data_IF_748701292696
#
_entry.id   IF_748701292696
#
_cell.length_a   1.000
_cell.length_b   1.000
_cell.length_c   1.000
_cell.angle_alpha   90.00
_cell.angle_beta   90.00
_cell.angle_gamma   90.00
#
_symmetry.space_group_name_H-M   'P 1'
#
loop_
_entity.id
_entity.type
_entity.pdbx_description
1 polymer ?
#
# COMPACT_ATOMS: atom_id res chain seq x y z
N UNK A 1 19.02 -44.08 -4.72
CA UNK A 1 19.13 -42.37 -5.43
C UNK A 1 18.05 -41.68 -6.02
N UNK A 2 17.27 -41.14 -4.74
CA UNK A 2 16.26 -40.15 -5.75
C UNK A 2 17.04 -38.93 -5.72
N UNK A 3 16.49 -38.44 -6.73
CA UNK A 3 16.54 -36.82 -6.86
C UNK A 3 15.81 -35.76 -6.01
N UNK A 4 16.08 -34.77 -5.10
CA UNK A 4 15.07 -34.21 -4.84
C UNK A 4 14.08 -33.05 -5.72
N UNK A 5 12.98 -33.14 -5.61
CA UNK A 5 11.90 -32.73 -6.72
C UNK A 5 11.95 -31.38 -6.12
N UNK A 6 12.00 -30.77 -7.35
CA UNK A 6 12.11 -28.98 -7.34
C UNK A 6 11.02 -28.33 -7.00
N UNK A 7 10.67 -27.18 -6.63
CA UNK A 7 9.26 -27.28 -5.99
C UNK A 7 8.64 -26.46 -7.38
N UNK A 8 7.97 -26.61 -8.16
CA UNK A 8 6.88 -26.83 -8.92
C UNK A 8 5.87 -25.90 -8.43
N UNK A 9 6.58 -23.94 -8.58
CA UNK A 9 6.13 -23.22 -8.02
C UNK A 9 4.67 -22.86 -9.05
N UNK A 10 3.94 -22.85 -8.42
CA UNK A 10 2.47 -23.62 -9.20
C UNK A 10 1.61 -22.75 -9.84
N UNK A 11 1.20 -22.93 -10.69
CA UNK A 11 -0.26 -22.12 -11.67
C UNK A 11 -1.35 -22.06 -11.30
N UNK A 12 -1.01 -22.30 -10.33
CA UNK A 12 -2.66 -21.98 -9.07
C UNK A 12 -2.47 -20.53 -8.60
N UNK A 13 -1.74 -20.71 -7.77
CA UNK A 13 -1.22 -19.37 -6.67
C UNK A 13 -0.36 -18.00 -7.91
N UNK A 14 -0.63 -17.77 -8.64
CA UNK A 14 -0.89 -16.81 -9.94
C UNK A 14 -2.14 -16.60 -9.67
N UNK A 15 -3.28 -17.32 -10.25
CA UNK A 15 -4.48 -17.12 -10.54
C UNK A 15 -5.36 -16.94 -9.30
N UNK A 16 -4.87 -17.46 -8.34
CA UNK A 16 -4.99 -17.09 -6.94
C UNK A 16 -4.93 -15.53 -6.70
N UNK A 17 -3.71 -14.86 -6.46
CA UNK A 17 -3.14 -13.81 -6.64
C UNK A 17 -3.64 -13.05 -7.62
N UNK A 18 -3.95 -13.07 -8.60
CA UNK A 18 -4.48 -12.26 -9.45
C UNK A 18 -5.82 -11.91 -9.35
N UNK A 19 -6.81 -13.31 -9.00
CA UNK A 19 -8.28 -12.73 -8.74
C UNK A 19 -8.25 -12.03 -7.64
N UNK A 20 -7.88 -12.40 -6.57
CA UNK A 20 -7.82 -11.43 -5.21
C UNK A 20 -7.53 -9.93 -5.59
N UNK A 21 -6.32 -9.56 -6.53
CA UNK A 21 -5.88 -8.07 -6.90
C UNK A 21 -7.01 -7.52 -7.05
N UNK A 22 -7.46 -8.58 -8.51
CA UNK A 22 -8.93 -7.60 -9.23
C UNK A 22 -10.20 -7.59 -8.14
N UNK A 23 -10.57 -8.37 -6.80
CA UNK A 23 -11.03 -8.07 -5.68
C UNK A 23 -11.25 -7.02 -5.44
N UNK A 24 -9.74 -6.62 -5.04
CA UNK A 24 -9.36 -5.36 -4.02
C UNK A 24 -9.82 -4.00 -4.90
N UNK A 25 -9.06 -4.15 -5.94
CA UNK A 25 -8.92 -3.08 -6.63
C UNK A 25 -10.79 -2.71 -7.22
N UNK A 26 -11.78 -3.56 -7.44
CA UNK A 26 -12.73 -3.77 -7.78
C UNK A 26 -13.81 -3.07 -6.81
N UNK A 27 -13.50 -3.15 -5.41
CA UNK A 27 -13.96 -2.66 -3.88
C UNK A 27 -13.70 -1.46 -3.92
N UNK A 28 -12.24 -0.81 -3.66
CA UNK A 28 -12.16 0.68 -3.95
C UNK A 28 -11.14 0.87 -5.07
N UNK A 29 -10.72 1.45 -6.21
CA UNK A 29 -10.20 1.40 -6.90
C UNK A 29 -9.13 3.15 -6.95
N UNK A 30 -10.04 4.17 -6.12
CA UNK A 30 -8.91 5.10 -5.86
C UNK A 30 -8.38 4.91 -4.65
N UNK A 31 -8.91 4.46 -4.09
CA UNK A 31 -8.04 3.69 -2.89
C UNK A 31 -6.90 2.55 -2.96
N UNK A 32 -6.93 1.54 -3.79
CA UNK A 32 -5.67 0.88 -4.36
C UNK A 32 -5.17 1.66 -5.35
N UNK A 33 -5.51 2.82 -6.43
CA UNK A 33 -4.31 3.31 -6.73
C UNK A 33 -3.70 4.18 -6.04
N UNK A 34 -4.18 4.56 -5.02
CA UNK A 34 -3.22 5.85 -4.01
C UNK A 34 -2.68 4.79 -3.34
N UNK A 35 -2.31 3.51 -2.47
CA UNK A 35 -1.70 3.20 -2.08
C UNK A 35 -0.78 2.52 -3.13
N UNK A 36 -0.75 1.67 -4.46
CA UNK A 36 0.25 2.04 -5.34
C UNK A 36 1.08 3.14 -5.72
N UNK A 37 0.50 4.18 -5.93
CA UNK A 37 1.24 5.54 -5.89
C UNK A 37 2.21 5.67 -4.47
N UNK A 38 1.76 5.74 -3.60
CA UNK A 38 2.46 5.77 -2.30
C UNK A 38 3.88 5.22 -2.61
N UNK A 39 3.70 3.78 -2.68
CA UNK A 39 4.87 2.66 -3.00
C UNK A 39 5.59 3.01 -4.29
N UNK A 40 4.61 3.26 -5.02
CA UNK A 40 6.16 3.24 -6.11
C UNK A 40 6.49 5.11 -6.13
N UNK A 41 6.24 6.08 -5.16
CA UNK A 41 6.76 7.27 -4.54
C UNK A 41 8.10 7.10 -4.15
N UNK A 42 7.56 6.01 -3.13
CA UNK A 42 8.65 5.57 -2.02
C UNK A 42 9.53 4.78 -2.94
N UNK A 43 9.31 4.39 -4.06
CA UNK A 43 10.42 3.19 -4.72
C UNK A 43 11.17 4.61 -5.82
N UNK A 44 10.78 5.13 -6.53
CA UNK A 44 11.37 6.27 -6.89
C UNK A 44 12.22 7.34 -6.69
N UNK A 45 12.04 7.35 -5.36
CA UNK A 45 12.88 8.11 -4.14
C UNK A 45 14.24 7.75 -4.45
N UNK A 46 15.23 8.95 -4.26
CA UNK A 46 16.63 8.60 -4.22
C UNK A 46 17.24 8.34 -2.67
N UNK A 47 15.97 8.21 -2.21
CA UNK A 47 16.07 7.95 -0.27
C UNK A 47 15.34 6.51 0.13
N UNK A 48 14.95 5.70 -0.67
CA UNK A 48 14.48 4.24 -1.44
C UNK A 48 15.12 2.90 0.28
N UNK A 49 15.98 2.89 0.38
CA UNK A 49 16.86 2.30 1.41
C UNK A 49 15.96 2.94 3.12
N UNK A 50 15.66 4.31 3.00
CA UNK A 50 14.54 4.64 3.93
C UNK A 50 13.32 4.94 3.97
N UNK A 51 12.88 4.75 2.94
CA UNK A 51 11.30 5.48 2.64
C UNK A 51 10.19 4.50 2.14
N UNK A 52 11.41 3.12 1.53
CA UNK A 52 11.06 2.13 0.96
C UNK A 52 10.51 1.20 1.94
N UNK A 53 9.41 1.20 2.76
CA UNK A 53 9.68 0.19 4.27
C UNK A 53 8.14 0.26 4.45
N UNK A 54 7.77 -1.01 4.33
CA UNK A 54 8.33 -2.47 3.93
C UNK A 54 8.83 -2.71 2.65
N UNK A 55 9.95 -3.16 2.19
CA UNK A 55 10.24 -3.41 1.24
C UNK A 55 10.18 -4.91 1.00
N UNK A 56 9.75 -5.13 -0.54
CA UNK A 56 9.42 -6.91 -0.90
C UNK A 56 10.38 -7.61 -0.78
N UNK A 57 10.45 -8.63 -0.13
CA UNK A 57 11.35 -9.91 -0.19
C UNK A 57 11.92 -10.52 -1.03
N UNK A 58 10.94 -10.81 -1.94
CA UNK A 58 10.86 -11.37 -3.07
C UNK A 58 12.31 -10.58 -4.33
N UNK A 59 12.07 -9.17 -3.60
CA UNK A 59 13.22 -7.68 -5.07
C UNK A 59 14.76 -7.69 -3.52
N UNK A 60 15.14 -8.48 -2.68
CA UNK A 60 15.88 -8.60 -1.48
C UNK A 60 16.40 -10.04 -1.43
N UNK A 61 17.98 -9.88 -1.77
CA UNK A 61 18.70 -11.29 -1.32
C UNK A 61 19.18 -11.18 -0.08
N UNK A 62 18.78 -11.79 0.87
CA UNK A 62 18.79 -12.27 2.74
C UNK A 62 19.90 -12.69 2.80
N UNK A 63 21.11 -12.74 1.53
CA UNK A 63 22.29 -13.19 2.46
C UNK A 63 23.33 -12.46 2.25
N UNK A 64 22.99 -11.33 1.47
CA UNK A 64 23.79 -10.15 0.75
C UNK A 64 22.97 -9.29 1.58
N UNK A 65 21.78 -8.89 2.36
CA UNK A 65 21.59 -7.39 2.34
C UNK A 65 21.14 -6.74 1.19
N UNK A 66 21.13 -7.47 -0.22
CA UNK A 66 21.36 -5.99 -1.53
C UNK A 66 19.73 -6.01 -2.09
N UNK A 67 19.42 -5.20 -2.43
CA UNK A 67 18.11 -4.79 -2.61
C UNK A 67 18.62 -4.62 -4.05
N UNK A 68 17.64 -5.47 -5.17
CA UNK A 68 17.51 -4.93 -6.38
C UNK A 68 16.62 -4.40 -6.95
N UNK A 69 17.22 -2.97 -6.52
CA UNK A 69 16.10 -1.59 -6.63
C UNK A 69 15.79 -1.72 -8.02
N UNK A 70 16.71 -1.93 -9.24
CA UNK A 70 16.22 -1.89 -10.33
C UNK A 70 15.14 -2.71 -11.15
N UNK A 71 15.26 -4.11 -11.11
CA UNK A 71 14.24 -5.10 -11.09
C UNK A 71 13.14 -4.44 -10.58
N UNK A 72 13.01 -4.50 -9.34
CA UNK A 72 11.85 -4.10 -8.55
C UNK A 72 11.20 -3.04 -9.41
N UNK A 73 12.03 -1.62 -9.71
CA UNK A 73 11.81 -0.99 -10.69
C UNK A 73 10.83 -1.02 -12.42
N UNK A 74 11.77 -1.83 -12.87
CA UNK A 74 11.30 -2.75 -13.95
C UNK A 74 9.90 -3.41 -14.04
N UNK A 75 10.13 -4.00 -13.01
CA UNK A 75 8.32 -5.24 -12.79
C UNK A 75 7.45 -4.06 -12.79
N UNK A 76 7.44 -2.68 -11.59
CA UNK A 76 6.40 -1.81 -10.92
C UNK A 76 5.99 -1.19 -12.52
N UNK A 77 7.28 -0.42 -13.28
CA UNK A 77 6.45 -0.13 -14.47
C UNK A 77 5.87 -1.19 -15.72
N UNK A 78 5.72 -1.99 -15.29
CA UNK A 78 5.20 -2.94 -16.60
C UNK A 78 3.68 -2.88 -15.70
N UNK A 79 2.83 -2.27 -14.50
CA UNK A 79 2.06 -2.28 -13.80
C UNK A 79 0.99 -1.25 -14.89
N UNK A 80 0.22 -1.60 -15.61
CA UNK A 80 -0.64 -0.48 -16.20
C UNK A 80 -1.66 0.02 -15.20
N UNK A 81 -2.18 1.25 -15.58
CA UNK A 81 -3.40 1.64 -14.75
C UNK A 81 -4.03 1.18 -13.89
N UNK A 82 -4.34 0.92 -12.50
CA UNK A 82 -5.20 0.08 -12.19
C UNK A 82 -6.79 -0.15 -12.86
N UNK A 83 -7.42 1.03 -12.80
CA UNK A 83 -8.94 0.69 -13.38
C UNK A 83 -8.78 0.11 -15.14
N UNK A 84 -7.34 0.08 -15.83
CA UNK A 84 -7.26 -0.84 -17.09
C UNK A 84 -7.26 -1.99 -17.02
N UNK A 85 -7.06 -2.42 -15.45
CA UNK A 85 -7.13 -4.25 -15.01
C UNK A 85 -8.04 -4.78 -15.00
N UNK A 86 -9.56 -4.11 -14.83
CA UNK A 86 -10.58 -4.50 -14.57
C UNK A 86 -11.49 -4.64 -15.86
N UNK A 87 -11.92 -6.06 -15.81
CA UNK A 87 -12.80 -6.32 -17.32
C UNK A 87 -13.77 -4.78 -17.84
N UNK A 88 -13.68 -4.48 -18.74
CA UNK A 88 -13.81 -3.19 -19.74
C UNK A 88 -15.66 -3.83 -19.54
N UNK A 89 -16.62 -3.33 -18.72
CA UNK A 89 -18.20 -3.27 -18.99
C UNK A 89 -18.14 -4.58 -17.90
N UNK A 90 -19.17 -4.40 -17.30
CA UNK A 90 -19.76 -5.31 -16.50
C UNK A 90 -21.60 -4.93 -16.83
N UNK A 91 -21.38 -5.40 -18.67
CA UNK A 91 -22.95 -5.61 -19.14
C UNK A 91 -22.88 -7.23 -20.23
N UNK A 92 -23.30 -8.09 -18.96
CA UNK A 92 -24.49 -9.33 -20.06
C UNK A 92 -23.39 -9.93 -20.92
N UNK A 93 -23.63 -11.46 -20.72
CA UNK A 93 -23.40 -12.53 -21.60
C UNK A 93 -22.21 -13.02 -21.85
N UNK A 94 -21.63 -13.76 -21.51
CA UNK A 94 -21.43 -15.43 -21.95
C UNK A 94 -20.19 -16.26 -21.43
N UNK A 95 -20.77 -17.25 -21.05
CA UNK A 95 -20.05 -18.43 -21.23
C UNK A 95 -18.23 -18.33 -20.52
N UNK A 96 -17.82 -18.68 -19.63
CA UNK A 96 -16.78 -19.70 -19.77
C UNK A 96 -15.70 -19.08 -20.40
N UNK A 97 -14.87 -18.26 -19.88
CA UNK A 97 -13.56 -17.58 -19.99
C UNK A 97 -12.82 -17.08 -18.98
N UNK A 98 -11.89 -17.68 -18.05
CA UNK A 98 -11.73 -16.95 -16.66
C UNK A 98 -11.36 -15.90 -17.46
N UNK A 99 -11.46 -15.19 -15.75
CA UNK A 99 -11.16 -13.59 -15.16
C UNK A 99 -9.30 -13.49 -15.76
N UNK A 100 -9.61 -13.32 -17.24
CA UNK A 100 -8.61 -12.46 -17.38
C UNK A 100 -8.58 -11.24 -18.06
N UNK A 101 -7.65 -10.75 -16.97
CA UNK A 101 -7.45 -8.89 -16.54
C UNK A 101 -6.46 -8.90 -18.14
N UNK A 102 -6.09 -7.83 -18.43
CA UNK A 102 -5.33 -7.73 -19.45
C UNK A 102 -4.10 -8.50 -19.97
N UNK A 103 -4.18 -8.85 -21.00
CA UNK A 103 -3.39 -9.35 -21.97
C UNK A 103 -1.92 -8.94 -21.96
N UNK A 104 -0.85 -9.08 -21.21
CA UNK A 104 0.66 -8.71 -21.15
C UNK A 104 1.06 -8.60 -20.11
N UNK A 105 0.52 -8.64 -18.70
CA UNK A 105 0.82 -7.92 -17.12
C UNK A 105 1.42 -9.27 -16.84
N UNK A 106 2.97 -9.45 -16.66
CA UNK A 106 3.89 -10.18 -16.21
C UNK A 106 3.17 -10.63 -14.70
N UNK A 107 3.63 -12.24 -14.16
CA UNK A 107 3.45 -13.02 -13.26
C UNK A 107 3.88 -11.78 -11.76
N UNK A 108 5.17 -11.40 -12.00
CA UNK A 108 5.77 -10.78 -11.07
C UNK A 108 4.88 -9.49 -10.97
N UNK A 109 4.64 -9.00 -11.66
CA UNK A 109 3.97 -7.66 -11.56
C UNK A 109 2.38 -7.71 -10.41
N UNK A 110 1.91 -8.76 -11.15
CA UNK A 110 0.92 -9.52 -10.37
C UNK A 110 0.57 -10.00 -8.50
N UNK A 111 2.21 -10.71 -8.54
CA UNK A 111 2.20 -11.32 -7.25
C UNK A 111 3.05 -9.41 -6.78
N UNK A 112 3.72 -8.75 -6.97
CA UNK A 112 3.70 -7.33 -6.99
C UNK A 112 2.83 -6.64 -6.21
N UNK A 113 1.55 -6.60 -7.31
CA UNK A 113 0.61 -5.66 -6.44
C UNK A 113 0.09 -6.02 -5.62
N UNK A 114 -0.07 -7.27 -5.72
CA UNK A 114 -0.87 -8.28 -4.19
C UNK A 114 -0.27 -7.80 -2.75
N UNK A 115 1.37 -7.98 -3.11
CA UNK A 115 1.97 -8.01 -2.13
C UNK A 115 1.83 -6.19 -1.45
N UNK A 116 2.15 -5.26 -2.47
CA UNK A 116 1.78 -3.77 -2.35
C UNK A 116 0.28 -3.52 -1.19
N UNK A 117 -0.54 -4.38 -1.99
CA UNK A 117 -2.48 -3.95 -1.61
C UNK A 117 -2.84 -5.02 -0.24
N UNK A 118 -1.79 -5.52 0.24
CA UNK A 118 -1.85 -6.53 1.62
C UNK A 118 -0.82 -6.67 2.37
N UNK A 119 0.36 -6.04 1.90
CA UNK A 119 1.66 -5.70 3.00
C UNK A 119 1.20 -5.38 4.22
N UNK A 120 1.86 -5.61 4.82
CA UNK A 120 1.07 -4.36 6.54
C UNK A 120 0.07 -5.43 7.00
N UNK A 121 -1.11 -5.55 6.51
CA UNK A 121 -2.36 -5.38 6.82
C UNK A 121 -2.85 -3.90 6.74
N UNK A 122 -2.72 -3.22 6.26
CA UNK A 122 -3.02 -1.48 6.21
C UNK A 122 -4.35 -1.72 5.02
N UNK A 123 -5.68 -1.32 4.76
CA UNK A 123 -5.87 -0.89 4.23
C UNK A 123 -6.67 0.74 4.44
N UNK A 124 -6.92 0.93 2.88
CA UNK A 124 -7.24 2.66 2.51
C UNK A 124 -8.34 2.15 2.15
N UNK A 125 -9.52 3.43 2.24
CA UNK A 125 -10.47 3.52 1.82
C UNK A 125 -10.94 4.91 1.60
N UNK A 126 -11.56 5.12 0.23
CA UNK A 126 -11.74 6.38 0.13
C UNK A 126 -13.26 6.57 0.69
N UNK A 127 -13.12 8.55 0.85
CA UNK A 127 -14.17 8.87 1.99
C UNK A 127 -14.42 10.08 0.96
N UNK A 128 -15.80 10.81 1.76
CA UNK A 128 -16.33 11.88 0.76
C UNK A 128 -15.33 13.05 1.64
N UNK A 129 -15.15 14.02 0.82
CA UNK A 129 -14.50 15.33 2.08
C UNK A 129 -15.45 16.14 2.69
N UNK A 130 -16.82 16.15 2.27
CA UNK A 130 -18.27 16.60 3.56
C UNK A 130 -18.24 15.34 4.47
N UNK A 131 -17.76 14.40 4.47
CA UNK A 131 -17.75 13.02 5.92
C UNK A 131 -16.66 13.40 6.91
N UNK A 132 -15.66 14.73 6.51
CA UNK A 132 -14.25 14.86 7.30
C UNK A 132 -14.48 16.31 7.63
N UNK A 133 -14.91 16.62 9.31
CA UNK A 133 -15.46 17.90 10.08
C UNK A 133 -14.05 18.45 10.06
N UNK A 134 -12.73 18.26 9.82
CA UNK A 134 -11.73 18.94 9.76
C UNK A 134 -11.28 19.46 8.13
N UNK A 135 -12.33 18.95 7.14
CA UNK A 135 -12.07 19.34 6.08
C UNK A 135 -13.35 20.28 5.79
N UNK A 136 -14.37 20.54 6.54
CA UNK A 136 -15.12 21.41 6.19
C UNK A 136 -15.08 22.74 5.86
N UNK A 137 -15.48 23.72 4.39
CA UNK A 137 -15.10 24.52 4.15
C UNK A 137 -14.04 24.68 3.02
N UNK A 138 -13.80 25.61 2.11
CA UNK A 138 -12.99 26.45 1.09
C UNK A 138 -11.60 25.51 0.90
N UNK A 139 -11.46 24.23 1.82
CA UNK A 139 -10.14 23.15 1.63
C UNK A 139 -10.14 23.14 0.16
N UNK A 140 -8.55 22.87 -0.30
CA UNK A 140 -8.21 22.52 -1.52
C UNK A 140 -8.15 21.71 -1.96
N UNK A 141 -8.79 20.48 -0.76
CA UNK A 141 -8.40 19.02 -0.96
C UNK A 141 -9.32 18.48 -2.25
N UNK A 142 -8.53 17.90 -2.62
CA UNK A 142 -9.25 16.87 -4.08
C UNK A 142 -9.68 16.02 -3.39
N UNK A 143 -8.83 14.90 -2.76
CA UNK A 143 -9.37 13.91 -2.63
C UNK A 143 -9.03 12.93 -0.73
N UNK A 144 -9.71 12.58 -0.34
CA UNK A 144 -9.99 12.14 1.00
C UNK A 144 -9.94 10.67 1.31
N UNK A 145 -9.00 10.08 2.07
CA UNK A 145 -8.51 8.63 2.34
C UNK A 145 -8.90 8.33 3.55
N UNK A 146 -9.04 7.08 4.11
CA UNK A 146 -9.46 6.57 5.56
C UNK A 146 -8.46 5.48 5.90
N UNK A 147 -7.41 5.29 6.60
CA UNK A 147 -6.70 4.01 7.02
C UNK A 147 -7.56 3.32 7.78
N UNK A 148 -8.38 2.45 7.34
CA UNK A 148 -8.92 1.35 8.18
C UNK A 148 -7.99 0.50 8.94
N UNK A 149 -8.47 0.61 10.41
CA UNK A 149 -7.45 0.04 11.62
C UNK A 149 -8.24 -1.44 11.47
N UNK A 150 -7.14 -2.34 12.40
CA UNK A 150 -8.06 -3.73 12.54
C UNK A 150 -8.86 -3.68 13.78
N UNK A 151 -9.66 -4.56 14.32
CA UNK A 151 -10.28 -4.65 15.79
C UNK A 151 -8.86 -5.18 16.75
N UNK A 152 -7.78 -5.48 16.22
CA UNK A 152 -7.21 -5.71 17.49
C UNK A 152 -6.09 -3.88 17.58
N UNK A 153 -5.93 -3.43 16.51
CA UNK A 153 -5.22 -2.41 16.79
C UNK A 153 -6.75 -0.96 17.42
N UNK A 154 -7.74 -1.09 16.81
CA UNK A 154 -9.00 -0.16 18.25
C UNK A 154 -8.72 -0.91 19.29
N UNK A 155 -9.09 -1.92 19.71
CA UNK A 155 -8.89 -2.33 21.18
C UNK A 155 -7.75 -1.94 21.55
N UNK A 156 -6.33 -1.98 21.25
CA UNK A 156 -5.12 -1.58 21.85
C UNK A 156 -5.29 0.00 22.53
N UNK A 157 -5.45 0.90 21.09
CA UNK A 157 -5.80 2.02 21.22
C UNK A 157 -6.86 2.66 22.22
N UNK A 158 -7.51 1.93 22.21
CA UNK A 158 -9.07 2.35 23.07
C UNK A 158 -8.73 1.66 24.44
N UNK A 159 -7.83 0.86 25.05
CA UNK A 159 -7.38 0.42 25.76
C UNK A 159 -6.45 1.32 26.39
N UNK A 160 -5.32 1.66 25.72
CA UNK A 160 -4.51 2.87 25.77
C UNK A 160 -4.92 4.60 26.22
N UNK A 161 -5.88 4.87 25.26
CA UNK A 161 -6.57 6.13 25.62
C UNK A 161 -7.86 5.96 27.40
N UNK A 162 -8.13 4.93 27.67
CA UNK A 162 -9.12 5.06 29.05
C UNK A 162 -10.15 6.09 28.54
N UNK A 163 -10.02 6.76 29.88
CA UNK A 163 -11.14 8.27 30.03
C UNK A 163 -10.34 9.46 29.26
N UNK A 164 -9.09 9.33 28.73
CA UNK A 164 -8.71 10.61 27.70
C UNK A 164 -8.94 10.96 26.69
N UNK A 165 -9.46 12.24 26.49
CA UNK A 165 -9.95 13.05 25.48
C UNK A 165 -9.33 12.82 23.96
N UNK A 166 -9.50 12.40 23.09
CA UNK A 166 -9.44 12.23 21.38
C UNK A 166 -8.97 13.68 20.88
N UNK A 167 -7.93 14.36 20.24
CA UNK A 167 -8.28 15.00 19.55
C UNK A 167 -6.96 14.90 18.00
N UNK A 168 -7.96 15.48 17.17
CA UNK A 168 -7.59 15.32 15.62
C UNK A 168 -6.15 16.48 15.26
N UNK A 169 -5.26 15.56 14.38
CA UNK A 169 -4.14 16.59 14.47
C UNK A 169 -3.21 16.36 13.15
N UNK A 170 -3.29 17.23 12.32
CA UNK A 170 -2.77 17.51 11.39
C UNK A 170 -1.22 17.07 10.98
N UNK A 171 0.04 16.50 10.42
CA UNK A 171 0.70 16.57 9.88
C UNK A 171 0.94 16.07 8.54
N UNK A 172 2.28 17.16 7.98
CA UNK A 172 2.62 17.33 6.88
C UNK A 172 3.97 16.74 6.36
N UNK A 173 3.71 15.45 4.88
CA UNK A 173 5.11 15.00 5.15
C UNK A 173 5.10 15.38 3.34
N UNK A 174 6.69 14.60 3.02
CA UNK A 174 6.29 14.58 1.63
C UNK A 174 6.13 13.20 1.20
N UNK A 175 6.07 13.15 0.24
CA UNK A 175 4.67 12.01 -0.32
C UNK A 175 5.51 10.49 -0.36
N UNK A 176 7.12 10.83 -0.90
CA UNK A 176 7.75 9.47 -0.64
C UNK A 176 8.05 8.88 0.78
N UNK A 177 7.58 9.52 1.66
CA UNK A 177 7.29 8.96 3.10
C UNK A 177 5.97 8.19 3.47
N UNK A 178 5.39 8.40 2.75
CA UNK A 178 4.01 8.00 3.26
C UNK A 178 3.54 6.63 3.02
N UNK A 179 4.18 5.80 2.11
CA UNK A 179 4.76 4.45 2.07
C UNK A 179 4.82 3.61 3.53
N UNK A 180 6.13 4.62 4.42
CA UNK A 180 6.67 3.98 5.38
C UNK A 180 5.93 4.43 6.41
N UNK A 181 5.01 5.58 6.53
CA UNK A 181 3.99 6.43 7.55
C UNK A 181 3.01 4.94 7.55
N UNK A 182 2.58 4.75 6.55
CA UNK A 182 0.91 3.54 6.25
C UNK A 182 1.27 2.34 7.09
N UNK A 183 2.34 1.85 7.02
CA UNK A 183 2.59 0.38 7.70
C UNK A 183 3.59 0.95 8.67
N UNK A 184 4.22 1.76 9.47
CA UNK A 184 5.11 1.90 10.63
C UNK A 184 4.51 2.76 11.88
N UNK A 185 3.43 3.79 11.01
CA UNK A 185 3.19 5.19 11.79
C UNK A 185 4.09 6.45 11.42
N UNK A 186 3.84 7.49 12.46
CA UNK A 186 4.00 8.72 12.05
C UNK A 186 5.63 8.21 13.01
N UNK A 187 6.73 8.80 12.26
CA UNK A 187 8.14 8.33 13.26
C UNK A 187 8.60 9.01 13.91
N UNK A 188 8.82 9.25 15.37
CA UNK A 188 8.72 9.55 16.52
C UNK A 188 10.30 9.63 16.75
N UNK A 189 10.93 10.64 15.85
CA UNK A 189 12.42 10.62 16.17
C UNK A 189 12.88 10.83 17.87
N UNK A 190 13.83 9.92 18.29
CA UNK A 190 14.05 10.14 19.98
C UNK A 190 15.40 10.46 19.41
N UNK A 191 16.12 11.11 18.99
CA UNK A 191 17.10 11.85 18.79
C UNK A 191 17.47 13.32 19.64
N UNK A 192 18.42 13.10 20.69
CA UNK A 192 18.48 13.77 21.66
C UNK A 192 19.79 15.04 20.77
N UNK A 193 19.98 15.01 19.82
CA UNK A 193 20.75 15.72 19.23
C UNK A 193 20.29 16.60 18.02
N UNK A 194 18.74 16.43 18.12
CA UNK A 194 18.30 16.97 16.35
C UNK A 194 18.09 18.67 16.96
N UNK A 195 17.95 19.57 15.80
CA UNK A 195 17.85 21.14 15.72
C UNK A 195 16.75 21.26 16.77
N UNK A 196 15.77 20.03 16.37
CA UNK A 196 13.92 21.00 16.37
C UNK A 196 13.31 19.93 18.01
N UNK A 197 14.28 18.82 18.53
CA UNK A 197 14.24 18.25 19.88
C UNK A 197 13.77 16.65 19.24
N UNK A 198 13.15 15.97 20.34
CA UNK A 198 12.78 14.61 20.31
C UNK A 198 11.23 14.72 19.53
N UNK A 199 10.52 13.82 18.70
CA UNK A 199 9.05 13.66 18.88
C UNK A 199 8.53 13.93 17.33
N UNK A 200 7.39 13.50 16.94
CA UNK A 200 6.14 13.84 16.12
C UNK A 200 5.83 15.04 16.11
N UNK A 201 6.03 16.01 15.25
CA UNK A 201 5.51 16.92 14.95
C UNK A 201 3.86 16.89 14.05
N UNK A 202 2.84 18.06 15.42
CA UNK A 202 1.91 17.96 15.08
C UNK A 202 1.33 19.56 15.01
N UNK A 203 0.31 19.73 13.84
CA UNK A 203 -0.27 21.02 14.09
C UNK A 203 -1.59 20.95 13.96
N UNK A 204 -1.98 21.68 15.20
CA UNK A 204 -3.57 21.91 15.51
C UNK A 204 -4.42 22.90 14.45
N UNK A 205 -5.25 22.82 13.68
CA UNK A 205 -6.10 23.49 12.41
C UNK A 205 -6.81 24.72 13.45
#
# INVERSE_FOLDING_TARGET
MAAPDSPVRSPQKLRDARLRVLEIIAEDVAAADLQWSLFVAALRSYRYDTVLRPFPTSFADQATDTKRIDELRDVAARVPPLGALLPAGSAAKSSTSAATGPKGVPRESWELLLWVLTCGGVRLRSRKKEDVPELNGDSAVDVVFEVEHSLQADRRFEGTRGDREVFSLTTVSRLDNFHSILHHGLLAPMNKNALFGSGTYLSMS
#
